data_IF_097719296312
#
_entry.id   IF_097719296312
#
_cell.length_a   1.000
_cell.length_b   1.000
_cell.length_c   1.000
_cell.angle_alpha   90.00
_cell.angle_beta   90.00
_cell.angle_gamma   90.00
#
_symmetry.space_group_name_H-M   'P 1'
#
loop_
_entity.id
_entity.type
_entity.pdbx_description
1 polymer ?
#
# COMPACT_ATOMS: atom_id res chain seq x y z
N UNK A 1 -1.62 -13.31 -4.49
CA UNK A 1 -2.40 -12.80 -3.64
C UNK A 1 -2.46 -10.99 -3.74
N UNK A 2 -1.10 -10.51 -4.20
CA UNK A 2 -1.02 -9.05 -4.12
C UNK A 2 -1.92 -8.52 -4.35
N UNK A 3 -2.63 -8.76 -5.27
CA UNK A 3 -3.61 -8.02 -6.86
C UNK A 3 -4.47 -8.07 -5.28
N UNK A 4 -5.30 -8.48 -4.30
CA UNK A 4 -5.89 -8.27 -3.45
C UNK A 4 -5.78 -6.78 -1.98
N UNK A 5 -4.62 -7.55 -1.89
CA UNK A 5 -4.19 -6.42 -0.96
C UNK A 5 -4.00 -4.60 -1.76
N UNK A 6 -3.76 -4.37 -2.95
CA UNK A 6 -3.74 -3.24 -3.38
C UNK A 6 -5.08 -2.75 -3.83
N UNK A 7 -6.14 -3.89 -4.16
CA UNK A 7 -7.56 -2.99 -4.33
C UNK A 7 -8.07 -2.67 -3.11
N UNK A 8 -7.83 -4.14 -2.30
CA UNK A 8 -8.51 -3.70 -0.69
C UNK A 8 -7.64 -2.11 -0.32
N UNK A 9 -6.97 -1.89 -0.41
CA UNK A 9 -6.23 -0.49 -0.07
C UNK A 9 -6.76 0.36 -0.46
N UNK A 10 -7.20 0.40 -2.01
CA UNK A 10 -8.01 1.64 -2.68
C UNK A 10 -9.26 1.71 -2.00
N UNK A 11 -9.94 0.81 -1.86
CA UNK A 11 -11.29 0.30 -1.04
C UNK A 11 -11.47 1.18 0.16
N UNK A 12 -10.46 0.78 0.88
CA UNK A 12 -10.26 1.32 2.34
C UNK A 12 -10.00 2.64 2.45
N UNK A 13 -9.24 3.13 1.70
CA UNK A 13 -8.68 4.63 1.65
C UNK A 13 -10.44 5.64 1.15
N UNK A 14 -10.75 5.15 -0.23
CA UNK A 14 -12.39 5.28 -0.80
C UNK A 14 -13.58 5.37 0.37
N UNK A 15 -13.43 4.18 1.18
CA UNK A 15 -14.49 4.45 2.31
C UNK A 15 -14.09 5.53 3.75
N UNK A 16 -12.96 5.71 3.76
CA UNK A 16 -12.61 5.82 4.95
C UNK A 16 -12.24 7.65 5.01
N UNK A 17 -11.46 7.62 3.68
CA UNK A 17 -11.00 9.03 3.91
C UNK A 17 -9.08 8.96 3.45
N UNK A 18 -8.90 9.63 2.96
CA UNK A 18 -6.69 9.60 2.61
C UNK A 18 -6.49 10.91 3.48
N UNK A 19 -5.55 10.82 4.01
CA UNK A 19 -4.21 11.89 4.77
C UNK A 19 -3.13 10.99 4.47
N UNK A 20 -2.07 12.56 4.80
CA UNK A 20 -0.75 13.13 4.41
C UNK A 20 -0.03 12.29 5.93
N UNK A 21 0.69 11.60 5.32
CA UNK A 21 1.70 11.60 6.81
C UNK A 21 1.30 11.02 7.77
N UNK A 22 0.09 10.23 8.08
CA UNK A 22 -0.73 9.72 9.04
C UNK A 22 0.61 9.00 9.99
N UNK A 23 0.76 9.50 10.83
CA UNK A 23 1.16 9.24 12.17
C UNK A 23 0.06 8.16 12.70
N UNK A 24 0.13 6.90 13.32
CA UNK A 24 -0.69 6.02 14.07
C UNK A 24 -1.39 6.40 14.88
N UNK A 25 -2.22 6.83 14.75
CA UNK A 25 -3.08 7.30 15.91
C UNK A 25 -4.46 6.54 15.74
N UNK A 26 -4.83 5.87 16.53
CA UNK A 26 -5.93 4.85 16.05
C UNK A 26 -7.17 5.93 15.67
N UNK A 27 -7.62 6.75 16.05
CA UNK A 27 -8.49 8.29 15.42
C UNK A 27 -7.96 8.80 15.21
N UNK A 28 -7.30 8.47 13.99
CA UNK A 28 -6.93 9.37 12.91
C UNK A 28 -8.15 9.26 11.84
N UNK A 29 -8.38 10.62 11.42
CA UNK A 29 -9.59 10.53 9.93
C UNK A 29 -8.52 10.10 8.59
N UNK A 30 -8.72 9.06 8.71
CA UNK A 30 -8.66 8.03 7.17
C UNK A 30 -7.01 7.81 7.00
N UNK A 31 -6.58 7.08 5.99
CA UNK A 31 -5.37 6.32 5.55
C UNK A 31 -4.22 7.09 4.63
N UNK A 32 -3.29 7.15 4.73
CA UNK A 32 -2.22 7.09 4.20
C UNK A 32 -1.89 5.74 3.74
N UNK A 33 -0.94 5.67 2.38
CA UNK A 33 -1.37 4.92 1.19
C UNK A 33 -0.52 3.65 2.61
N UNK A 34 0.71 3.72 3.07
CA UNK A 34 1.28 2.42 3.33
C UNK A 34 0.39 2.13 4.69
N UNK A 35 -0.65 2.79 5.54
CA UNK A 35 -1.19 2.17 6.39
C UNK A 35 -2.13 1.56 5.97
N UNK A 36 -2.98 1.82 4.78
CA UNK A 36 -3.74 1.52 4.21
C UNK A 36 -3.73 -0.51 4.32
N UNK A 37 -2.64 -0.03 3.12
CA UNK A 37 -1.50 -1.89 2.97
C UNK A 37 -1.05 -2.84 4.34
N UNK A 38 -1.21 -1.90 5.23
CA UNK A 38 -0.32 -2.99 6.35
C UNK A 38 -1.90 -3.14 7.26
N UNK A 39 -2.68 -2.42 7.20
CA UNK A 39 -4.37 -2.53 7.90
C UNK A 39 -5.03 -3.41 6.82
N UNK A 40 -4.92 -4.01 5.29
CA UNK A 40 -5.46 -4.77 4.09
C UNK A 40 -4.84 -6.56 4.52
N UNK A 41 -3.52 -6.05 5.13
CA UNK A 41 -2.67 -6.98 5.13
C UNK A 41 -2.66 -8.00 6.48
N UNK A 42 -3.45 -7.13 7.74
CA UNK A 42 -3.67 -7.57 9.10
C UNK A 42 -2.04 -7.35 9.63
N UNK A 43 -1.41 -6.46 9.78
CA UNK A 43 -0.67 -5.90 9.79
C UNK A 43 -0.97 -4.96 11.22
N UNK A 44 -0.41 -4.95 12.47
CA UNK A 44 -0.32 -3.76 13.35
C UNK A 44 0.68 -2.07 12.83
N UNK A 45 0.78 -1.13 13.28
CA UNK A 45 1.34 -0.15 13.06
C UNK A 45 2.27 -0.30 13.83
N UNK A 46 2.22 -0.70 15.38
CA UNK A 46 3.06 -1.13 16.31
C UNK A 46 4.07 -2.77 15.53
N UNK A 47 3.97 -3.10 14.45
CA UNK A 47 5.34 -3.95 13.78
C UNK A 47 6.54 -3.20 13.58
N UNK A 48 7.20 -2.93 14.42
CA UNK A 48 8.20 -2.14 14.57
C UNK A 48 9.50 -3.15 13.87
N UNK A 49 9.31 -4.19 14.12
CA UNK A 49 10.26 -5.51 13.35
C UNK A 49 9.75 -5.84 12.26
N UNK A 50 10.62 -4.79 10.55
CA UNK A 50 10.66 -5.54 9.74
C UNK A 50 10.33 -7.16 8.83
N UNK A 51 10.78 -7.34 9.93
CA UNK A 51 10.79 -9.02 10.09
C UNK A 51 9.42 -9.56 9.71
N UNK A 52 8.38 -9.61 10.53
CA UNK A 52 7.08 -9.41 10.76
C UNK A 52 6.41 -9.11 9.66
N UNK A 53 6.89 -8.58 8.06
CA UNK A 53 6.32 -8.10 7.21
C UNK A 53 5.55 -9.27 6.37
N UNK A 54 4.37 -9.39 6.15
CA UNK A 54 3.84 -10.78 5.16
C UNK A 54 4.76 -10.30 4.11
N UNK A 55 4.54 -11.68 2.73
CA UNK A 55 5.17 -11.23 1.61
C UNK A 55 4.43 -10.88 0.83
N UNK A 56 2.91 -11.26 0.95
CA UNK A 56 1.77 -9.68 0.66
C UNK A 56 2.18 -8.69 0.77
N UNK A 57 2.73 -8.29 1.54
CA UNK A 57 3.15 -6.80 2.24
C UNK A 57 3.82 -6.16 0.75
N UNK A 58 4.96 -6.96 1.06
CA UNK A 58 6.55 -6.71 0.46
C UNK A 58 6.54 -6.86 -1.34
N UNK A 59 5.66 -8.05 -1.28
CA UNK A 59 5.23 -7.66 -3.07
C UNK A 59 4.00 -6.36 -3.27
N UNK A 60 3.28 -5.92 -2.48
CA UNK A 60 2.97 -4.66 -2.95
C UNK A 60 3.11 -3.74 -3.01
N UNK A 61 4.34 -3.46 -1.72
CA UNK A 61 5.06 -2.34 -1.56
C UNK A 61 6.03 -2.27 -3.58
N UNK A 62 6.86 -3.34 -3.79
CA UNK A 62 7.09 -3.83 -4.79
C UNK A 62 6.72 -3.29 -5.66
N UNK A 63 5.37 -3.83 -6.05
CA UNK A 63 4.29 -3.11 -7.53
C UNK A 63 4.13 -1.87 -7.60
N UNK A 64 4.14 -1.01 -6.10
CA UNK A 64 3.60 0.36 -6.34
C UNK A 64 5.32 1.07 -6.53
N UNK A 65 6.12 0.51 -6.10
CA UNK A 65 7.39 1.01 -6.49
C UNK A 65 7.62 1.19 -8.26
N UNK A 66 7.10 -0.34 -8.93
CA UNK A 66 7.32 -0.53 -10.07
C UNK A 66 6.36 0.70 -10.43
N UNK A 67 5.31 0.53 -10.21
CA UNK A 67 4.18 1.86 -11.03
C UNK A 67 4.41 3.26 -10.96
N UNK A 68 5.40 3.46 -10.19
CA UNK A 68 5.97 4.86 -9.98
C UNK A 68 7.40 4.82 -10.28
N UNK A 69 7.87 4.23 -10.50
CA UNK A 69 9.43 4.02 -10.93
C UNK A 69 9.97 4.33 -10.33
N UNK A 70 10.14 4.45 -9.13
CA UNK A 70 10.63 4.64 -8.27
C UNK A 70 11.47 3.68 -7.13
N UNK A 71 12.83 3.90 -6.70
CA UNK A 71 13.95 3.16 -6.30
C UNK A 71 13.79 2.60 -4.89
N UNK A 72 13.08 3.62 -4.20
CA UNK A 72 12.72 3.45 -2.53
C UNK A 72 11.57 3.49 -1.84
N UNK A 73 11.78 2.92 -1.11
CA UNK A 73 10.04 3.03 -0.14
C UNK A 73 10.27 4.35 0.28
N UNK A 74 10.79 5.11 0.23
CA UNK A 74 11.24 6.91 0.50
C UNK A 74 10.89 7.72 -0.26
N UNK A 75 11.03 7.39 -1.51
CA UNK A 75 10.59 7.97 -3.03
C UNK A 75 8.79 7.95 -2.56
N UNK A 76 8.55 6.45 -2.65
CA UNK A 76 7.18 6.27 -2.51
C UNK A 76 6.38 6.68 -1.84
N UNK A 77 6.79 6.93 -0.64
CA UNK A 77 6.07 7.88 1.06
C UNK A 77 6.15 9.29 0.54
N UNK A 78 7.41 10.08 -0.13
CA UNK A 78 7.65 11.45 -0.68
C UNK A 78 6.27 12.02 -1.28
N UNK A 79 6.44 11.07 -2.45
CA UNK A 79 5.70 10.80 -3.49
C UNK A 79 3.90 11.21 -2.51
N UNK A 80 3.15 10.03 -1.96
CA UNK A 80 1.80 9.96 -1.65
C UNK A 80 1.78 11.47 -0.73
N UNK A 81 3.34 11.75 0.22
CA UNK A 81 2.88 12.91 1.16
C UNK A 81 2.96 14.66 0.47
N UNK A 82 3.40 14.13 -0.96
CA UNK A 82 3.23 15.38 -1.31
C UNK A 82 2.20 16.43 -1.35
N UNK A 83 2.22 17.75 -1.12
CA UNK A 83 1.26 18.92 -0.66
C UNK A 83 0.27 18.85 -2.01
N UNK A 84 0.51 18.74 -3.41
CA UNK A 84 -0.03 18.71 -4.46
C UNK A 84 -0.84 16.90 -4.67
N UNK A 85 -0.57 16.19 -3.68
CA UNK A 85 -1.08 14.96 -4.51
C UNK A 85 -2.90 14.98 -3.22
N UNK A 86 -3.27 14.17 -3.73
CA UNK A 86 -5.16 14.15 -3.56
C UNK A 86 -5.68 12.26 -3.87
N UNK A 87 -6.37 12.25 -3.00
CA UNK A 87 -6.90 10.99 -2.75
C UNK A 87 -7.03 9.90 -3.74
N UNK A 88 -7.62 10.95 -4.85
CA UNK A 88 -7.80 10.28 -6.08
C UNK A 88 -6.72 9.65 -7.15
N UNK A 89 -5.27 10.27 -6.92
CA UNK A 89 -4.43 9.69 -7.29
C UNK A 89 -3.77 8.83 -6.85
N UNK A 90 -3.81 8.53 -5.35
CA UNK A 90 -3.11 7.32 -4.23
C UNK A 90 -4.21 6.12 -5.00
N UNK A 91 -5.69 6.42 -4.87
CA UNK A 91 -6.40 5.27 -5.05
C UNK A 91 -5.74 4.81 -6.90
N UNK A 92 -5.58 5.99 -7.81
CA UNK A 92 -5.25 5.57 -8.72
C UNK A 92 -4.03 5.16 -9.11
N UNK A 93 -2.76 5.42 -7.99
CA UNK A 93 -1.71 4.47 -8.13
C UNK A 93 -2.47 2.95 -7.84
N UNK A 94 -3.02 2.66 -6.51
CA UNK A 94 -2.87 1.84 -5.94
C UNK A 94 -4.03 0.55 -6.95
N UNK A 95 -4.36 1.18 -7.60
CA UNK A 95 -5.95 0.17 -8.51
C UNK A 95 -4.63 -0.16 -9.90
N UNK A 96 -4.11 0.94 -10.31
CA UNK A 96 -2.60 0.81 -11.72
C UNK A 96 -1.86 -0.30 -11.08
N UNK A 97 -1.12 -0.08 -9.98
CA UNK A 97 -0.27 -0.80 -9.38
C UNK A 97 -0.65 -2.68 -9.20
N UNK A 98 -2.05 -2.76 -9.02
CA UNK A 98 -2.55 -4.09 -8.87
C UNK A 98 -2.64 -4.55 -10.24
N UNK A 99 -2.96 -3.99 -11.43
CA UNK A 99 -2.80 -4.55 -12.58
C UNK A 99 -1.61 -4.66 -12.88
N UNK A 100 -0.49 -4.39 -12.66
CA UNK A 100 0.82 -4.51 -13.08
C UNK A 100 1.62 -5.64 -12.22
N UNK A 101 0.34 -6.14 -11.18
CA UNK A 101 1.75 -6.96 -10.35
C UNK A 101 1.43 -8.31 -10.76
N UNK A 102 2.79 -8.61 -10.72
CA UNK A 102 2.79 -9.86 -11.39
C UNK A 102 1.88 -11.31 -10.79
N UNK A 103 0.96 -12.22 -11.41
CA UNK A 103 0.30 -12.68 -10.97
C UNK A 103 1.50 -13.96 -10.35
N UNK A 104 1.77 -14.18 -9.38
CA UNK A 104 2.41 -15.16 -8.46
C UNK A 104 1.89 -16.52 -9.56
N UNK A 105 2.56 -16.93 -9.93
CA UNK A 105 2.77 -18.60 -10.41
C UNK A 105 2.72 -19.29 -9.09
N UNK A 106 0.98 -19.94 -9.02
CA UNK A 106 0.76 -20.68 -8.41
C UNK A 106 1.76 -22.26 -8.86
N UNK A 107 3.27 -22.19 -7.74
CA UNK A 107 3.99 -23.29 -7.96
C UNK A 107 3.32 -24.36 -7.76
N UNK A 108 2.60 -25.28 -8.81
CA UNK A 108 2.43 -26.46 -8.91
C UNK A 108 3.81 -27.27 -8.50
N UNK A 109 3.84 -27.32 -7.42
CA UNK A 109 4.74 -28.60 -6.61
C UNK A 109 3.83 -30.04 -6.50
N UNK A 110 4.19 -30.50 -7.67
CA UNK A 110 3.87 -31.64 -8.14
C UNK A 110 3.96 -32.54 -6.68
#
# INVERSE_FOLDING_TARGET
MTVHALHRAADLIEQRGWTRGGYCYPDAEGYCMDKALLAVCGLCTACENKHDLTDEYRDALAALRAALNVATCWDLWWWNDNSRRTKSDVVRLLRRAADHAPARRKSLTQ
#
